data_IF_966565113590
#
_entry.id   IF_966565113590
#
_cell.length_a   1.000
_cell.length_b   1.000
_cell.length_c   1.000
_cell.angle_alpha   90.00
_cell.angle_beta   90.00
_cell.angle_gamma   90.00
#
_symmetry.space_group_name_H-M   'P 1'
#
loop_
_entity.id
_entity.type
_entity.pdbx_description
1 polymer ?
#
# COMPACT_ATOMS: atom_id res chain seq x y z
N UNK A 1 8.05 -14.31 -11.36
CA UNK A 1 9.06 -15.15 -11.29
C UNK A 1 8.70 -16.25 -10.10
N UNK A 2 7.91 -15.75 -8.89
CA UNK A 2 7.69 -16.61 -7.87
C UNK A 2 6.45 -17.76 -8.49
N UNK A 3 5.48 -16.76 -9.09
CA UNK A 3 4.66 -18.13 -9.94
C UNK A 3 5.02 -18.98 -10.82
N UNK A 4 6.70 -18.49 -11.39
CA UNK A 4 7.35 -19.25 -12.72
C UNK A 4 7.64 -20.56 -11.97
N UNK A 5 8.37 -20.40 -11.04
CA UNK A 5 9.08 -21.43 -10.02
C UNK A 5 7.90 -21.89 -9.51
N UNK A 6 6.99 -21.94 -8.76
CA UNK A 6 5.90 -22.76 -8.41
C UNK A 6 5.18 -23.88 -9.13
N UNK A 7 5.02 -22.59 -10.47
CA UNK A 7 4.25 -23.53 -11.75
C UNK A 7 4.89 -24.80 -12.63
N UNK A 8 6.44 -24.57 -12.23
CA UNK A 8 7.41 -25.26 -12.39
C UNK A 8 7.25 -26.85 -11.87
N UNK A 9 7.64 -26.10 -10.33
CA UNK A 9 7.66 -27.50 -9.09
C UNK A 9 6.33 -28.22 -9.71
N UNK A 10 5.31 -27.79 -9.36
CA UNK A 10 3.71 -28.37 -10.12
C UNK A 10 4.10 -28.93 -11.65
N UNK A 11 5.12 -29.16 -12.34
CA UNK A 11 5.32 -29.90 -13.32
C UNK A 11 4.77 -29.27 -14.46
N UNK A 12 4.39 -27.87 -14.55
CA UNK A 12 3.73 -27.53 -15.67
C UNK A 12 5.06 -27.19 -16.54
N UNK A 13 4.76 -26.85 -18.65
CA UNK A 13 5.95 -26.80 -19.14
C UNK A 13 5.44 -25.13 -18.88
N UNK A 14 6.38 -24.25 -18.39
CA UNK A 14 6.57 -22.67 -18.29
C UNK A 14 7.03 -22.20 -19.11
N UNK A 15 6.03 -20.94 -19.84
CA UNK A 15 6.97 -19.52 -20.51
C UNK A 15 6.73 -18.60 -19.78
N UNK A 16 7.63 -17.61 -19.61
CA UNK A 16 7.78 -16.51 -19.19
C UNK A 16 8.13 -15.45 -20.41
N UNK A 17 6.99 -14.37 -20.08
CA UNK A 17 7.03 -13.14 -21.42
C UNK A 17 7.27 -12.15 -20.50
N UNK A 18 8.16 -11.68 -21.11
CA UNK A 18 8.28 -10.12 -20.67
C UNK A 18 9.05 -9.08 -21.98
N UNK A 19 8.73 -7.97 -21.76
CA UNK A 19 9.13 -6.54 -22.75
C UNK A 19 10.73 -6.67 -23.28
N UNK A 20 11.49 -6.43 -22.13
CA UNK A 20 12.87 -6.72 -21.73
C UNK A 20 13.74 -7.75 -21.18
N UNK A 21 14.52 -8.06 -21.69
CA UNK A 21 15.40 -8.90 -20.66
C UNK A 21 15.75 -8.39 -19.60
N UNK A 22 16.28 -6.88 -19.81
CA UNK A 22 17.07 -6.30 -18.57
C UNK A 22 16.00 -6.59 -17.17
N UNK A 23 14.91 -6.91 -17.23
CA UNK A 23 14.46 -6.81 -16.46
C UNK A 23 14.00 -8.22 -15.50
N UNK A 24 14.57 -8.95 -16.40
CA UNK A 24 14.80 -10.35 -15.62
C UNK A 24 16.47 -10.53 -14.63
N UNK A 25 15.99 -10.86 -13.85
CA UNK A 25 17.36 -11.12 -12.87
C UNK A 25 18.48 -12.11 -13.69
N UNK A 26 19.59 -11.93 -13.05
CA UNK A 26 20.48 -12.77 -14.01
C UNK A 26 20.60 -14.41 -12.87
N UNK A 27 20.03 -14.25 -11.60
CA UNK A 27 20.06 -15.74 -11.03
C UNK A 27 18.76 -16.63 -11.66
N UNK A 28 17.61 -15.30 -11.39
CA UNK A 28 16.20 -16.20 -12.66
C UNK A 28 16.40 -16.37 -13.63
N UNK A 29 17.29 -16.29 -14.42
CA UNK A 29 17.56 -16.23 -15.75
C UNK A 29 18.21 -17.99 -16.61
N UNK A 30 19.39 -17.84 -15.29
CA UNK A 30 20.52 -19.14 -14.83
C UNK A 30 19.33 -20.47 -14.56
N UNK A 31 18.49 -19.77 -13.75
CA UNK A 31 17.31 -21.27 -13.26
C UNK A 31 16.83 -21.47 -14.16
N UNK A 32 15.95 -20.66 -14.92
CA UNK A 32 15.07 -20.57 -16.16
C UNK A 32 15.63 -21.76 -17.04
N UNK A 33 16.90 -21.26 -17.56
CA UNK A 33 17.71 -22.53 -18.30
C UNK A 33 17.62 -23.54 -17.80
N UNK A 34 18.43 -23.78 -16.80
CA UNK A 34 18.55 -25.01 -16.13
C UNK A 34 17.02 -26.27 -16.27
N UNK A 35 15.67 -25.30 -15.81
CA UNK A 35 14.92 -25.54 -15.69
C UNK A 35 13.69 -25.89 -16.89
N UNK A 36 14.72 -25.48 -17.93
CA UNK A 36 13.87 -25.55 -19.27
C UNK A 36 12.81 -24.85 -19.53
N UNK A 37 12.48 -23.40 -18.52
CA UNK A 37 11.89 -22.69 -18.67
C UNK A 37 12.08 -21.60 -19.98
N UNK A 38 11.24 -21.31 -20.92
CA UNK A 38 11.03 -20.92 -21.89
C UNK A 38 11.52 -19.09 -21.41
N UNK A 39 12.01 -18.54 -21.70
CA UNK A 39 11.55 -17.10 -21.90
C UNK A 39 11.91 -16.26 -23.06
N UNK A 40 10.64 -15.39 -23.52
CA UNK A 40 10.38 -14.75 -24.49
C UNK A 40 10.09 -13.47 -24.18
N UNK A 41 11.11 -12.48 -24.90
CA UNK A 41 11.69 -11.05 -24.31
C UNK A 41 10.82 -10.41 -26.15
N UNK A 42 10.26 -9.24 -26.03
CA UNK A 42 9.85 -8.59 -26.76
C UNK A 42 8.41 -8.01 -26.82
N UNK A 43 7.72 -7.79 -27.76
CA UNK A 43 6.34 -7.06 -28.13
C UNK A 43 5.15 -8.22 -28.03
N UNK A 44 4.48 -8.66 -27.20
CA UNK A 44 3.56 -9.75 -27.51
C UNK A 44 2.90 -10.04 -28.49
N UNK A 45 2.68 -11.46 -28.72
CA UNK A 45 2.20 -11.58 -29.80
C UNK A 45 0.60 -13.04 -29.52
N UNK A 46 -0.39 -13.17 -30.10
CA UNK A 46 -1.37 -13.99 -30.11
C UNK A 46 -0.70 -15.44 -30.41
N UNK A 47 0.24 -15.29 -30.61
CA UNK A 47 0.88 -16.90 -31.07
C UNK A 47 1.83 -17.46 -29.68
N UNK A 48 2.13 -16.46 -29.05
CA UNK A 48 2.73 -16.97 -27.49
C UNK A 48 1.70 -17.80 -26.42
N UNK A 49 0.23 -17.30 -26.62
CA UNK A 49 -0.56 -17.83 -25.50
C UNK A 49 -1.59 -19.18 -26.37
N UNK A 50 -1.38 -19.13 -27.65
CA UNK A 50 -2.29 -19.99 -27.96
C UNK A 50 -2.43 -21.62 -27.54
N UNK A 51 -0.76 -22.34 -27.30
CA UNK A 51 -1.24 -23.20 -26.30
C UNK A 51 -0.85 -23.20 -24.54
N UNK A 52 -1.41 -22.05 -24.06
CA UNK A 52 -1.43 -21.59 -22.84
C UNK A 52 -2.38 -22.22 -22.14
N UNK A 53 -2.51 -22.74 -21.10
CA UNK A 53 -3.64 -23.63 -20.15
C UNK A 53 -4.07 -22.68 -19.04
N UNK A 54 -3.57 -21.65 -18.68
CA UNK A 54 -3.40 -20.93 -17.80
C UNK A 54 -1.83 -19.21 -17.88
N UNK A 55 -2.84 -18.06 -17.86
CA UNK A 55 -2.14 -16.70 -17.53
C UNK A 55 -1.91 -16.57 -16.08
N UNK A 56 -0.91 -16.16 -15.75
CA UNK A 56 -0.17 -15.73 -14.21
C UNK A 56 -0.11 -14.21 -14.92
N UNK A 57 -0.60 -13.22 -14.73
CA UNK A 57 0.15 -11.72 -14.94
C UNK A 57 1.24 -11.46 -13.92
N UNK A 58 1.72 -10.71 -13.96
CA UNK A 58 2.54 -10.03 -12.99
C UNK A 58 1.78 -8.84 -12.72
N UNK A 59 1.22 -8.19 -10.85
CA UNK A 59 0.53 -7.33 -10.36
C UNK A 59 1.12 -6.06 -11.25
N UNK A 60 -0.32 -5.14 -11.85
CA UNK A 60 -0.30 -4.06 -12.37
C UNK A 60 -0.40 -4.33 -13.68
N UNK A 61 -0.30 -5.50 -14.20
CA UNK A 61 -1.47 -5.76 -15.66
C UNK A 61 -2.34 -6.17 -15.82
N UNK A 62 -2.94 -5.31 -16.32
CA UNK A 62 -4.89 -5.53 -16.13
C UNK A 62 -4.99 -6.83 -16.99
N UNK A 63 -6.01 -7.63 -16.73
CA UNK A 63 -6.63 -8.91 -17.12
C UNK A 63 -7.07 -8.45 -18.79
N UNK A 64 -7.76 -7.36 -18.77
CA UNK A 64 -8.19 -6.37 -20.53
C UNK A 64 -7.04 -6.17 -21.24
N UNK A 65 -5.89 -6.41 -20.74
CA UNK A 65 -4.94 -6.10 -21.86
C UNK A 65 -4.27 -7.78 -22.31
N UNK A 66 -4.22 -8.80 -21.32
CA UNK A 66 -4.13 -9.66 -22.03
C UNK A 66 -4.87 -10.31 -22.79
N UNK A 67 -6.03 -10.53 -22.42
CA UNK A 67 -7.60 -10.87 -23.76
C UNK A 67 -7.12 -10.41 -24.80
N UNK A 68 -6.66 -9.61 -24.83
CA UNK A 68 -6.50 -8.96 -26.58
C UNK A 68 -5.44 -9.93 -27.62
N UNK A 69 -4.31 -10.81 -26.56
CA UNK A 69 -3.87 -11.48 -27.02
C UNK A 69 -4.36 -13.04 -26.92
N UNK A 70 -5.66 -13.38 -26.85
CA UNK A 70 -5.58 -14.82 -26.05
C UNK A 70 -6.97 -15.18 -27.32
N UNK A 71 -6.38 -16.26 -27.65
CA UNK A 71 -7.70 -17.03 -28.35
C UNK A 71 -8.81 -16.82 -27.95
N UNK A 72 -10.03 -16.64 -29.10
CA UNK A 72 -11.09 -16.66 -28.78
C UNK A 72 -12.13 -17.65 -28.89
N UNK A 73 -11.64 -18.88 -28.99
CA UNK A 73 -11.95 -20.31 -29.03
C UNK A 73 -11.01 -20.64 -28.22
N UNK A 74 -11.55 -20.94 -26.48
CA UNK A 74 -11.18 -22.21 -25.58
C UNK A 74 -9.63 -21.25 -25.18
N UNK A 75 -10.18 -19.62 -24.13
CA UNK A 75 -9.17 -19.14 -23.79
C UNK A 75 -8.37 -19.64 -22.47
N UNK A 76 -7.03 -19.28 -22.41
CA UNK A 76 -6.58 -19.81 -20.94
C UNK A 76 -7.37 -18.97 -19.62
N UNK A 77 -7.58 -20.02 -18.68
CA UNK A 77 -7.73 -19.04 -17.70
C UNK A 77 -6.78 -17.61 -17.08
N UNK A 78 -7.06 -16.39 -16.58
CA UNK A 78 -6.43 -15.91 -16.75
C UNK A 78 -6.50 -15.86 -14.70
N UNK A 79 -5.45 -16.06 -14.04
CA UNK A 79 -5.22 -16.74 -12.59
C UNK A 79 -4.44 -15.50 -12.09
N UNK A 80 -4.34 -14.75 -10.77
CA UNK A 80 -3.47 -14.13 -9.84
C UNK A 80 -2.45 -15.35 -9.67
N UNK A 81 -1.26 -14.47 -9.18
CA UNK A 81 -0.18 -15.60 -8.75
C UNK A 81 -0.77 -15.51 -7.13
N UNK A 82 -1.38 -15.01 -6.23
CA UNK A 82 -2.03 -14.98 -5.01
C UNK A 82 -2.82 -16.02 -5.34
N UNK A 83 -3.86 -16.27 -5.87
CA UNK A 83 -4.85 -17.60 -6.53
C UNK A 83 -4.12 -18.73 -6.80
N UNK A 84 -2.96 -18.95 -7.55
CA UNK A 84 -2.61 -20.16 -7.69
C UNK A 84 -1.65 -20.31 -6.93
N UNK A 85 -1.18 -19.64 -5.61
CA UNK A 85 -0.56 -20.33 -4.29
C UNK A 85 -1.32 -20.38 -3.90
N UNK A 86 -2.28 -19.87 -3.51
CA UNK A 86 -3.52 -20.10 -2.69
C UNK A 86 -4.27 -21.47 -2.48
N UNK A 87 -4.13 -22.03 -3.83
CA UNK A 87 -4.89 -23.34 -4.23
C UNK A 87 -4.09 -24.77 -3.66
N UNK A 88 -2.15 -23.59 -3.34
CA UNK A 88 -1.25 -24.70 -2.91
C UNK A 88 -1.46 -24.98 -1.48
N UNK A 89 -1.88 -24.03 -0.84
CA UNK A 89 -1.92 -23.94 1.09
C UNK A 89 -2.43 -25.85 1.54
N UNK A 90 -1.78 -25.79 2.42
CA UNK A 90 -2.31 -27.25 3.36
C UNK A 90 -3.65 -26.97 4.12
N UNK A 91 -4.09 -25.86 3.99
CA UNK A 91 -4.88 -25.63 5.25
C UNK A 91 -4.96 -24.63 6.36
N UNK A 92 -3.28 -24.17 5.75
CA UNK A 92 -3.25 -22.77 7.04
C UNK A 92 -4.46 -21.50 6.42
N UNK A 93 -4.97 -21.44 7.82
CA UNK A 93 -5.83 -20.15 7.83
C UNK A 93 -5.16 -18.72 7.27
N UNK A 94 -5.70 -18.19 6.41
CA UNK A 94 -5.71 -16.81 5.35
C UNK A 94 -6.81 -15.72 6.60
N UNK A 95 -5.67 -14.40 6.46
CA UNK A 95 -6.19 -13.13 7.33
C UNK A 95 -5.90 -12.10 5.82
N UNK A 96 -6.80 -12.51 4.97
CA UNK A 96 -6.67 -10.81 3.91
C UNK A 96 -6.89 -9.88 4.42
N UNK A 97 -6.44 -8.83 4.09
CA UNK A 97 -6.41 -6.92 4.22
C UNK A 97 -6.67 -6.63 2.65
N UNK A 98 -7.79 -6.07 2.36
CA UNK A 98 -8.35 -4.97 1.52
C UNK A 98 -7.90 -3.75 1.69
N UNK A 99 -8.27 -2.65 0.75
CA UNK A 99 -8.58 -1.51 0.75
C UNK A 99 -8.26 -0.70 0.09
N UNK A 100 -8.42 0.65 0.00
CA UNK A 100 -7.96 1.92 -0.69
C UNK A 100 -6.12 2.21 -0.37
N UNK A 101 -6.65 2.39 0.99
CA UNK A 101 -5.63 3.08 2.03
C UNK A 101 -5.58 2.15 3.22
N UNK A 102 -4.41 1.96 3.68
CA UNK A 102 -4.28 1.40 5.01
C UNK A 102 -3.56 0.19 5.29
N UNK A 103 -3.44 -0.37 4.01
CA UNK A 103 -3.86 -1.91 3.99
C UNK A 103 -2.17 -2.51 4.65
N UNK A 104 -0.84 -1.90 4.19
CA UNK A 104 0.38 -2.39 4.57
C UNK A 104 0.60 -1.80 6.15
N UNK A 105 -0.35 -0.96 6.69
CA UNK A 105 0.11 -0.82 8.05
C UNK A 105 -0.81 -1.85 9.01
N UNK A 106 -2.24 -1.96 8.65
CA UNK A 106 -3.07 -3.24 9.10
C UNK A 106 -2.61 -4.60 8.87
N UNK A 107 -1.71 -4.83 7.78
CA UNK A 107 -1.05 -6.12 7.48
C UNK A 107 -0.24 -6.38 8.26
N UNK A 108 0.47 -5.66 8.64
CA UNK A 108 1.71 -5.34 9.18
C UNK A 108 1.73 -5.51 10.95
N UNK A 109 0.17 -4.62 11.01
CA UNK A 109 -0.25 -4.83 12.37
C UNK A 109 -1.01 -6.29 12.83
N UNK A 110 -1.67 -6.81 11.87
CA UNK A 110 -2.13 -8.40 12.36
C UNK A 110 -0.70 -9.11 12.46
N UNK A 111 0.30 -9.09 11.39
CA UNK A 111 1.44 -9.76 11.96
C UNK A 111 2.05 -10.00 12.82
N UNK A 112 2.08 -8.21 13.48
CA UNK A 112 3.29 -7.97 14.82
C UNK A 112 1.79 -8.81 16.13
N UNK A 113 0.78 -8.46 16.59
CA UNK A 113 0.13 -8.66 17.23
C UNK A 113 -0.43 -10.73 17.31
N UNK A 114 -0.52 -11.51 16.05
CA UNK A 114 -0.31 -12.99 16.30
C UNK A 114 0.97 -13.24 16.29
N UNK A 115 2.08 -12.71 16.09
CA UNK A 115 3.46 -12.87 16.54
C UNK A 115 3.95 -12.70 17.98
N UNK A 116 3.24 -11.53 18.46
CA UNK A 116 3.13 -11.36 19.88
C UNK A 116 2.71 -12.45 20.64
N UNK A 117 1.49 -13.01 20.05
CA UNK A 117 0.48 -13.76 20.60
C UNK A 117 1.60 -15.51 21.17
N UNK A 118 2.52 -15.71 20.23
CA UNK A 118 3.27 -16.76 19.88
C UNK A 118 2.99 -17.78 19.13
N UNK A 119 2.18 -17.03 17.40
CA UNK A 119 1.82 -17.80 16.63
C UNK A 119 2.95 -17.41 16.02
N UNK A 120 3.42 -18.69 14.81
CA UNK A 120 4.49 -18.17 13.71
C UNK A 120 3.16 -18.04 12.29
N UNK A 121 3.85 -16.69 12.05
CA UNK A 121 3.15 -15.87 11.19
C UNK A 121 3.79 -15.88 9.58
N UNK A 122 3.15 -16.08 8.40
CA UNK A 122 4.04 -15.81 6.92
C UNK A 122 2.97 -14.50 6.72
N UNK A 123 3.87 -13.16 6.29
CA UNK A 123 3.42 -11.99 5.76
C UNK A 123 3.80 -11.67 4.44
N UNK A 124 3.01 -11.41 3.34
CA UNK A 124 3.40 -11.06 1.89
C UNK A 124 1.83 -10.97 1.49
N UNK A 125 2.14 -11.25 0.43
CA UNK A 125 1.11 -10.59 -0.75
C UNK A 125 1.66 -9.64 -1.47
N UNK A 126 0.65 -9.00 -1.95
CA UNK A 126 1.02 -7.11 -2.48
C UNK A 126 1.98 -6.64 -1.86
N UNK A 127 2.22 -6.81 -0.87
CA UNK A 127 3.88 -6.31 -0.10
C UNK A 127 4.69 -7.88 0.20
N UNK A 128 6.26 -7.10 0.39
CA UNK A 128 7.34 -8.40 0.89
C UNK A 128 7.29 -9.70 0.20
N UNK A 129 7.31 -10.71 0.91
CA UNK A 129 7.68 -11.86 0.02
C UNK A 129 6.05 -12.67 -0.53
N UNK A 130 5.87 -12.69 -2.14
CA UNK A 130 5.13 -13.35 -2.69
C UNK A 130 4.32 -15.19 -2.35
N UNK A 131 2.91 -14.84 -1.83
CA UNK A 131 2.41 -16.42 -1.32
C UNK A 131 3.25 -17.53 -2.51
N UNK A 132 3.85 -17.49 -3.35
CA UNK A 132 4.29 -18.57 -4.41
C UNK A 132 5.48 -18.89 -3.84
N UNK A 133 6.13 -18.04 -3.14
CA UNK A 133 7.18 -18.22 -2.31
C UNK A 133 7.48 -19.11 -1.33
N UNK A 134 6.42 -18.56 -0.48
CA UNK A 134 6.14 -18.95 1.10
C UNK A 134 5.96 -20.83 0.79
N UNK A 135 5.02 -21.03 -0.33
CA UNK A 135 4.64 -22.04 -0.96
C UNK A 135 5.91 -23.13 -1.52
N UNK A 136 6.63 -22.53 -1.81
CA UNK A 136 8.41 -22.98 -2.31
C UNK A 136 9.28 -23.32 -1.19
N UNK A 137 9.00 -22.43 -0.17
CA UNK A 137 9.95 -22.79 0.89
C UNK A 137 9.95 -24.10 2.00
N UNK A 138 8.50 -24.28 1.65
CA UNK A 138 7.93 -25.42 2.37
C UNK A 138 7.62 -25.33 4.13
N UNK A 139 8.06 -23.86 4.30
CA UNK A 139 7.62 -23.42 5.39
C UNK A 139 6.06 -23.42 6.16
N UNK A 140 6.35 -23.94 7.33
CA UNK A 140 4.53 -23.79 7.77
C UNK A 140 4.31 -22.96 8.73
N UNK A 141 3.20 -21.94 8.58
CA UNK A 141 2.62 -20.78 9.41
C UNK A 141 1.59 -21.26 10.11
N UNK A 142 1.20 -21.00 11.34
CA UNK A 142 -0.04 -20.63 11.86
C UNK A 142 -1.48 -19.85 11.34
N UNK A 143 -0.80 -19.23 11.10
CA UNK A 143 -1.79 -18.40 10.13
C UNK A 143 -0.92 -17.80 8.84
N UNK A 144 -1.46 -17.27 7.50
CA UNK A 144 -0.95 -16.75 6.38
C UNK A 144 -1.67 -15.43 6.38
N UNK A 145 -1.07 -14.30 6.73
CA UNK A 145 -1.68 -12.72 6.28
C UNK A 145 -1.55 -12.30 5.21
N UNK A 146 -2.58 -11.89 3.96
CA UNK A 146 -2.02 -11.28 2.85
C UNK A 146 -2.44 -9.73 3.11
N UNK A 147 -1.61 -8.81 2.68
CA UNK A 147 -1.86 -7.80 1.82
C UNK A 147 -2.33 -8.21 0.32
N UNK A 148 -3.66 -7.95 0.15
CA UNK A 148 -3.85 -7.84 -1.59
C UNK A 148 -4.69 -6.66 -1.46
N UNK A 149 -4.22 -6.29 -3.02
CA UNK A 149 -4.45 -5.32 -3.97
C UNK A 149 -5.75 -5.67 -4.79
N UNK A 150 -6.56 -4.52 -5.14
CA UNK A 150 -7.58 -5.07 -6.47
C UNK A 150 -7.18 -5.81 -7.71
N UNK A 151 -6.24 -5.50 -8.48
CA UNK A 151 -5.37 -5.88 -9.52
C UNK A 151 -5.22 -7.49 -9.13
N UNK A 152 -4.79 -7.81 -8.12
CA UNK A 152 -5.05 -9.52 -7.66
C UNK A 152 -6.02 -10.01 -7.52
N UNK A 153 -7.12 -9.09 -6.22
CA UNK A 153 -8.12 -9.69 -6.15
C UNK A 153 -9.41 -10.20 -7.45
N UNK A 154 -8.79 -9.01 -9.11
CA UNK A 154 -9.73 -9.24 -10.17
C UNK A 154 -9.67 -10.83 -10.38
N UNK A 155 -8.53 -11.22 -10.46
CA UNK A 155 -8.80 -12.56 -11.04
C UNK A 155 -8.50 -13.89 -9.98
N UNK A 156 -9.01 -13.49 -8.52
CA UNK A 156 -8.77 -14.84 -7.73
C UNK A 156 -10.57 -15.28 -7.59
N UNK A 157 -10.58 -16.72 -7.67
CA UNK A 157 -11.41 -17.26 -7.97
C UNK A 157 -12.48 -18.40 -6.59
N UNK A 158 -11.10 -18.58 -6.42
CA UNK A 158 -11.61 -19.65 -5.22
C UNK A 158 -11.24 -19.05 -3.81
N UNK A 159 -10.09 -17.46 -3.47
CA UNK A 159 -9.34 -17.76 -2.62
C UNK A 159 -10.76 -17.53 -1.67
N UNK A 160 -10.33 -18.13 -0.29
CA UNK A 160 -11.03 -18.22 0.87
C UNK A 160 -10.51 -17.85 2.68
N UNK A 161 -10.47 -16.61 2.51
CA UNK A 161 -9.86 -15.95 3.86
C UNK A 161 -10.75 -16.52 4.98
N UNK A 162 -10.32 -17.01 5.88
CA UNK A 162 -10.96 -16.98 7.53
C UNK A 162 -11.03 -15.66 7.76
N UNK A 163 -10.20 -14.66 7.76
CA UNK A 163 -10.84 -13.80 8.03
C UNK A 163 -10.28 -12.22 6.89
N UNK A 164 -11.45 -11.79 6.77
CA UNK A 164 -11.21 -10.75 5.68
C UNK A 164 -11.58 -9.13 6.02
N UNK A 165 -10.36 -8.20 6.16
CA UNK A 165 -10.93 -6.96 6.31
C UNK A 165 -10.84 -5.88 5.04
N UNK A 166 -11.91 -5.48 4.87
CA UNK A 166 -11.79 -4.05 4.18
C UNK A 166 -11.66 -2.68 4.35
N UNK A 167 -10.92 -2.19 4.28
CA UNK A 167 -10.58 -0.69 5.55
C UNK A 167 -11.36 0.58 4.91
N UNK A 168 -11.24 0.63 3.56
CA UNK A 168 -12.16 1.82 2.96
C UNK A 168 -12.28 1.84 1.33
N UNK A 169 -12.77 2.58 0.74
CA UNK A 169 -13.14 2.76 -0.39
C UNK A 169 -13.03 4.43 -0.75
N UNK A 170 -12.24 4.35 -1.77
CA UNK A 170 -11.74 5.93 -2.10
C UNK A 170 -11.44 5.67 -3.77
N UNK A 171 -11.94 6.62 -4.35
CA UNK A 171 -11.31 6.80 -6.05
C UNK A 171 -9.92 6.69 -5.84
N UNK A 172 -9.56 5.19 -6.56
CA UNK A 172 -7.97 5.15 -7.17
C UNK A 172 -8.05 4.11 -8.29
N UNK A 173 -7.07 3.78 -8.73
CA UNK A 173 -7.05 3.48 -10.14
C UNK A 173 -7.81 3.03 -11.09
N UNK A 174 -8.18 4.30 -11.54
CA UNK A 174 -9.00 4.27 -12.97
C UNK A 174 -7.99 4.32 -14.12
N UNK A 175 -6.95 4.22 -13.92
CA UNK A 175 -5.83 3.99 -15.50
C UNK A 175 -5.64 2.89 -15.37
N UNK A 176 -6.21 1.54 -14.48
CA UNK A 176 -6.50 0.18 -14.49
C UNK A 176 -8.07 -0.38 -14.73
N UNK A 177 -8.85 -0.22 -14.02
CA UNK A 177 -10.21 -0.08 -13.76
C UNK A 177 -11.08 0.53 -14.43
N UNK A 178 -11.79 0.29 -15.28
CA UNK A 178 -12.79 0.30 -16.01
C UNK A 178 -13.44 2.01 -15.73
N UNK A 179 -13.94 1.61 -14.56
CA UNK A 179 -14.94 2.19 -13.25
C UNK A 179 -14.87 2.14 -12.02
N UNK A 180 -15.02 2.75 -10.82
CA UNK A 180 -15.76 2.24 -9.29
C UNK A 180 -16.20 1.15 -8.96
N UNK A 181 -16.92 0.81 -9.98
CA UNK A 181 -17.96 -0.37 -9.97
C UNK A 181 -16.72 -1.86 -9.90
N UNK A 182 -16.11 -1.80 -11.07
CA UNK A 182 -15.38 -2.73 -11.39
C UNK A 182 -14.13 -2.64 -10.10
N UNK A 183 -13.49 -1.56 -9.74
CA UNK A 183 -12.68 -1.47 -8.19
C UNK A 183 -13.11 -2.06 -7.02
N UNK A 184 -14.32 -1.58 -7.11
CA UNK A 184 -15.41 -2.33 -5.74
C UNK A 184 -15.23 -3.34 -5.73
N UNK A 185 -15.69 -3.91 -7.31
CA UNK A 185 -16.25 -5.42 -7.33
C UNK A 185 -15.13 -6.68 -6.76
N UNK A 186 -13.38 -5.75 -7.55
CA UNK A 186 -12.46 -6.58 -7.38
C UNK A 186 -11.94 -6.81 -5.94
N UNK A 187 -11.97 -5.49 -5.16
CA UNK A 187 -11.82 -5.79 -3.67
C UNK A 187 -12.64 -6.54 -2.76
N UNK A 188 -14.16 -6.70 -3.00
CA UNK A 188 -15.48 -7.53 -2.73
C UNK A 188 -15.18 -8.74 -2.80
N UNK A 189 -13.97 -9.18 -4.14
CA UNK A 189 -13.75 -10.82 -4.16
C UNK A 189 -13.13 -11.46 -2.79
N UNK A 190 -12.58 -10.61 -1.80
CA UNK A 190 -12.34 -11.21 -0.84
C UNK A 190 -13.04 -11.65 -0.15
N UNK A 191 -14.20 -11.61 -0.32
CA UNK A 191 -15.55 -11.85 0.46
C UNK A 191 -16.16 -13.02 -0.26
N UNK A 192 -15.83 -13.46 -1.58
CA UNK A 192 -17.04 -13.93 -2.01
C UNK A 192 -17.02 -15.57 -2.05
N UNK A 193 -16.05 -16.11 -1.17
CA UNK A 193 -15.96 -17.14 -1.26
C UNK A 193 -15.82 -18.17 0.50
N UNK A 194 -16.42 -16.39 1.42
CA UNK A 194 -16.64 -16.69 2.67
C UNK A 194 -18.03 -17.88 2.77
N UNK A 195 -17.69 -17.96 4.05
CA UNK A 195 -19.01 -18.62 4.88
C UNK A 195 -19.48 -17.89 6.11
N UNK A 196 -20.67 -18.37 6.69
CA UNK A 196 -21.35 -18.12 8.34
C UNK A 196 -19.97 -17.94 8.89
N UNK A 197 -19.03 -19.06 9.35
CA UNK A 197 -18.04 -19.89 10.10
C UNK A 197 -16.95 -18.38 9.64
N UNK A 198 -16.95 -17.60 8.70
CA UNK A 198 -15.97 -16.92 8.40
C UNK A 198 -16.19 -15.24 8.83
N UNK A 199 -15.64 -14.93 9.03
CA UNK A 199 -15.25 -12.83 9.56
C UNK A 199 -14.89 -11.90 8.26
N UNK A 200 -15.75 -11.28 8.28
CA UNK A 200 -15.84 -10.14 7.37
C UNK A 200 -15.38 -9.32 8.65
N UNK A 201 -14.41 -8.08 8.48
CA UNK A 201 -14.17 -6.84 9.19
C UNK A 201 -14.35 -5.57 8.57
N UNK A 202 -15.05 -5.31 9.03
CA UNK A 202 -15.57 -4.01 8.08
C UNK A 202 -15.83 -2.53 8.76
N UNK A 203 -14.82 -1.75 7.61
CA UNK A 203 -15.44 -0.09 7.81
C UNK A 203 -16.87 0.18 8.62
N UNK A 204 -17.16 0.98 9.46
CA UNK A 204 -18.43 1.24 9.98
C UNK A 204 -19.29 2.14 8.39
N UNK A 205 -20.69 1.79 8.51
CA UNK A 205 -21.28 2.52 7.14
C UNK A 205 -20.64 1.93 5.81
N UNK A 206 -20.44 0.77 5.92
CA UNK A 206 -20.25 -0.26 4.73
C UNK A 206 -21.46 -1.32 4.61
N UNK A 207 -22.66 -1.58 5.27
CA UNK A 207 -23.30 -2.77 5.47
C UNK A 207 -24.34 -2.63 3.92
N UNK A 208 -24.52 -1.24 3.13
CA UNK A 208 -25.17 -1.56 2.03
C UNK A 208 -23.85 -1.83 0.95
N UNK A 209 -22.86 -1.87 1.32
CA UNK A 209 -22.13 -2.63 0.23
C UNK A 209 -21.88 -4.27 0.32
N UNK A 210 -21.89 -4.34 1.59
CA UNK A 210 -21.98 -5.52 2.19
C UNK A 210 -23.09 -6.32 1.61
N UNK A 211 -24.46 -5.93 1.90
CA UNK A 211 -25.54 -6.47 1.26
C UNK A 211 -25.35 -6.41 -0.30
N UNK A 212 -25.08 -5.44 -1.13
CA UNK A 212 -25.24 -5.36 -2.79
C UNK A 212 -23.99 -6.31 -3.06
N UNK A 213 -22.93 -7.22 -2.26
CA UNK A 213 -21.98 -8.17 -2.63
C UNK A 213 -22.37 -9.78 -1.84
N UNK A 214 -23.50 -9.57 -1.15
CA UNK A 214 -23.93 -10.73 -0.43
C UNK A 214 -22.92 -11.51 0.17
N UNK A 215 -22.26 -10.13 1.17
CA UNK A 215 -21.06 -11.20 2.10
C UNK A 215 -22.06 -11.98 3.35
N UNK A 216 -21.30 -13.11 3.53
CA UNK A 216 -22.32 -14.36 4.04
C UNK A 216 -21.70 -14.62 5.36
N UNK A 217 -20.28 -14.10 5.56
CA UNK A 217 -19.63 -13.95 6.76
C UNK A 217 -20.21 -13.34 7.91
N UNK A 218 -19.78 -13.92 9.05
CA UNK A 218 -20.35 -13.07 10.34
C UNK A 218 -19.95 -11.76 9.97
N UNK A 219 -20.20 -10.41 10.33
CA UNK A 219 -19.76 -9.06 9.94
C UNK A 219 -19.81 -8.39 11.22
N UNK A 220 -18.53 -8.00 11.40
CA UNK A 220 -18.01 -6.61 12.85
C UNK A 220 -17.67 -5.66 12.31
N UNK A 221 -17.96 -4.24 12.66
CA UNK A 221 -17.63 -3.01 12.32
C UNK A 221 -16.83 -2.36 13.12
N UNK A 222 -15.68 -1.43 12.46
CA UNK A 222 -14.94 -0.76 13.39
C UNK A 222 -15.01 0.31 13.11
N UNK A 223 -14.64 1.49 13.79
CA UNK A 223 -14.57 2.72 13.79
C UNK A 223 -13.39 3.36 14.45
N UNK A 224 -12.99 4.01 14.51
CA UNK A 224 -11.44 5.09 15.39
C UNK A 224 -12.01 4.60 17.02
N UNK A 225 -10.54 4.33 17.40
CA UNK A 225 -10.96 3.77 18.80
C UNK A 225 -9.42 4.01 19.25
N UNK A 226 -9.55 4.28 20.77
CA UNK A 226 -8.29 4.83 21.76
C UNK A 226 -8.15 3.80 22.50
N UNK A 227 -8.59 2.40 21.90
CA UNK A 227 -7.84 0.97 22.70
C UNK A 227 -6.56 1.27 23.17
N UNK A 228 -5.58 1.54 22.17
CA UNK A 228 -4.40 1.56 22.24
C UNK A 228 -3.71 2.76 22.60
N UNK A 229 -3.59 3.49 24.13
CA UNK A 229 -2.86 4.68 24.12
C UNK A 229 -1.75 4.88 23.70
N UNK A 230 -0.97 3.50 23.47
CA UNK A 230 0.88 4.14 23.87
C UNK A 230 0.75 3.62 22.21
N UNK A 231 -0.08 3.61 21.36
CA UNK A 231 0.49 3.74 20.07
C UNK A 231 1.29 4.53 19.87
N UNK A 232 2.42 4.17 18.84
CA UNK A 232 3.38 5.32 18.10
C UNK A 232 3.06 5.78 16.94
N UNK A 233 1.69 5.06 15.96
CA UNK A 233 1.13 5.69 15.05
C UNK A 233 0.53 6.85 15.37
N UNK A 234 0.44 7.57 14.12
CA UNK A 234 0.07 9.05 14.19
C UNK A 234 -1.36 8.91 13.69
N UNK A 235 -2.35 9.69 13.93
CA UNK A 235 -3.66 9.86 13.48
C UNK A 235 -4.78 9.43 12.90
N UNK A 236 -5.64 9.39 13.39
CA UNK A 236 -7.18 8.54 13.39
C UNK A 236 -6.94 7.24 12.80
N UNK A 237 -6.67 7.86 11.64
CA UNK A 237 -6.85 6.54 10.13
C UNK A 237 -6.15 5.20 10.52
N UNK A 238 -4.92 5.91 11.59
CA UNK A 238 -3.94 4.36 12.25
C UNK A 238 -4.77 4.12 13.60
N UNK A 239 -5.57 4.56 14.44
CA UNK A 239 -6.56 3.92 15.04
C UNK A 239 -7.58 3.30 14.61
N UNK A 240 -8.09 3.68 13.13
CA UNK A 240 -8.77 3.02 12.48
C UNK A 240 -8.06 1.42 12.35
N UNK A 241 -6.76 1.18 11.53
CA UNK A 241 -6.08 0.79 11.30
C UNK A 241 -5.81 -0.39 12.12
N UNK A 242 -5.61 0.17 13.51
CA UNK A 242 -5.18 -0.91 14.84
C UNK A 242 -6.54 -1.45 15.55
N UNK A 243 -7.69 -0.88 15.24
CA UNK A 243 -8.79 -1.74 15.99
C UNK A 243 -9.45 -2.45 14.58
N UNK A 244 -9.10 -2.24 13.19
CA UNK A 244 -9.33 -3.46 12.87
C UNK A 244 -8.75 -4.48 12.29
N UNK A 245 -7.35 -4.29 12.44
CA UNK A 245 -6.49 -5.51 13.18
C UNK A 245 -6.63 -6.31 13.99
N UNK A 246 -6.61 -5.52 15.31
CA UNK A 246 -7.55 -6.13 16.28
C UNK A 246 -8.52 -7.37 16.26
N UNK A 247 -9.87 -6.62 15.79
CA UNK A 247 -11.26 -7.20 15.83
C UNK A 247 -10.66 -8.56 14.67
N UNK A 248 -9.51 -8.15 13.54
CA UNK A 248 -9.62 -9.68 12.93
C UNK A 248 -8.56 -10.67 13.83
N UNK A 249 -7.87 -10.28 14.61
CA UNK A 249 -6.93 -10.69 14.93
C UNK A 249 -7.45 -11.78 16.34
N UNK A 250 -8.28 -11.32 16.61
CA UNK A 250 -9.24 -12.61 18.32
C UNK A 250 -9.59 -13.68 17.54
N UNK A 251 -9.99 -13.86 16.04
CA UNK A 251 -10.32 -14.75 15.48
C UNK A 251 -9.35 -15.77 15.41
N UNK A 252 -7.62 -15.66 15.75
CA UNK A 252 -7.04 -16.31 16.17
C UNK A 252 -6.35 -16.50 17.52
N UNK A 253 -7.63 -16.27 18.32
CA UNK A 253 -6.86 -16.12 19.83
C UNK A 253 -5.37 -14.68 20.65
N UNK A 254 -5.79 -13.93 19.94
CA UNK A 254 -4.85 -12.77 20.14
C UNK A 254 -5.55 -12.24 21.20
N UNK A 255 -5.02 -12.10 22.67
CA UNK A 255 -5.74 -11.20 23.72
C UNK A 255 -5.25 -9.85 23.39
N UNK A 256 -6.16 -9.29 24.33
CA UNK A 256 -6.21 -7.85 24.22
C UNK A 256 -4.73 -7.21 24.68
N UNK A 257 -4.28 -7.76 25.96
CA UNK A 257 -3.07 -7.38 27.02
C UNK A 257 -1.94 -7.82 25.23
N UNK A 258 -1.96 -8.80 24.78
CA UNK A 258 -0.87 -8.98 23.68
C UNK A 258 -0.94 -8.16 22.62
N UNK A 259 -2.06 -7.92 22.26
CA UNK A 259 -2.08 -6.89 20.59
C UNK A 259 -2.07 -5.35 21.03
N UNK A 260 -2.32 -5.06 22.55
CA UNK A 260 -1.61 -3.61 22.92
C UNK A 260 -0.05 -3.77 23.21
N UNK A 261 0.36 -4.75 24.13
CA UNK A 261 1.85 -4.93 23.46
C UNK A 261 2.42 -4.92 22.74
N UNK A 262 2.32 -5.43 21.28
CA UNK A 262 2.51 -5.79 19.74
C UNK A 262 2.00 -3.85 19.08
N UNK A 263 1.05 -3.07 18.96
CA UNK A 263 0.76 -2.26 18.90
C UNK A 263 2.03 -1.00 19.71
N UNK A 264 1.95 -0.82 20.98
CA UNK A 264 2.90 0.04 21.30
C UNK A 264 4.60 -0.24 21.06
N UNK A 265 5.04 -1.14 20.72
CA UNK A 265 6.20 -1.89 20.41
C UNK A 265 6.07 -1.54 18.66
N UNK A 266 5.08 -1.63 18.03
CA UNK A 266 5.23 -1.14 16.50
C UNK A 266 5.78 -0.03 16.47
N UNK A 267 6.55 0.46 15.36
CA UNK A 267 7.39 1.58 14.38
C UNK A 267 6.15 1.58 13.46
N UNK A 268 6.29 2.74 13.29
CA UNK A 268 6.02 3.52 11.59
C UNK A 268 6.97 2.63 11.09
N UNK A 269 6.14 2.60 9.59
CA UNK A 269 6.83 2.22 8.64
C UNK A 269 7.93 3.59 7.53
N UNK A 270 8.76 2.86 7.57
CA UNK A 270 9.84 3.99 6.89
C UNK A 270 9.15 4.70 6.06
N UNK A 271 8.90 6.33 6.33
CA UNK A 271 8.43 7.31 4.86
C UNK A 271 6.75 7.15 4.82
N UNK A 272 6.21 6.46 6.03
CA UNK A 272 4.91 6.62 6.62
C UNK A 272 4.72 8.05 7.31
N UNK A 273 4.31 8.82 7.56
CA UNK A 273 4.11 9.42 8.84
C UNK A 273 5.01 9.16 9.57
N UNK A 274 6.26 9.20 9.34
CA UNK A 274 7.50 8.65 10.01
C UNK A 274 8.22 10.01 11.24
N UNK A 275 8.02 9.46 12.58
CA UNK A 275 8.79 10.64 13.41
C UNK A 275 10.14 10.92 13.38
N UNK A 276 10.77 11.60 12.52
CA UNK A 276 11.78 11.98 12.33
C UNK A 276 12.83 12.35 13.74
N UNK A 277 12.49 13.68 13.86
CA UNK A 277 13.01 14.28 15.05
C UNK A 277 11.90 15.11 15.62
N UNK A 278 12.46 16.32 17.04
CA UNK A 278 11.40 17.36 17.87
C UNK A 278 12.92 18.24 17.82
N UNK A 279 12.78 19.04 17.07
CA UNK A 279 14.09 20.16 17.16
C UNK A 279 13.55 22.07 17.37
N UNK A 280 13.63 22.15 18.66
CA UNK A 280 13.26 23.61 19.38
C UNK A 280 12.09 23.50 19.12
N UNK A 281 10.98 22.46 19.88
CA UNK A 281 9.33 22.15 19.91
C UNK A 281 8.47 21.82 18.59
N UNK A 282 9.22 21.55 17.23
CA UNK A 282 9.05 21.72 16.20
C UNK A 282 9.40 19.97 15.63
N UNK A 283 8.09 19.57 15.55
CA UNK A 283 7.99 18.10 15.13
C UNK A 283 8.26 17.90 13.91
N UNK A 284 9.65 17.07 13.16
CA UNK A 284 9.96 17.08 12.00
C UNK A 284 9.33 15.77 11.48
N UNK A 285 8.22 14.88 10.06
CA UNK A 285 7.36 13.95 9.83
C UNK A 285 8.18 14.03 8.42
N UNK A 286 8.20 13.01 8.19
CA UNK A 286 8.33 12.08 6.65
C UNK A 286 7.65 11.14 6.48
N UNK A 287 6.51 11.39 5.48
CA UNK A 287 5.83 10.42 4.93
C UNK A 287 5.79 10.96 3.20
N UNK A 288 7.17 10.51 2.88
CA UNK A 288 7.47 10.71 1.72
C UNK A 288 7.16 9.39 0.53
N UNK A 289 6.52 8.70 1.25
CA UNK A 289 5.78 7.73 0.29
C UNK A 289 4.00 8.51 -0.09
N UNK A 290 3.66 9.75 0.55
CA UNK A 290 2.65 10.53 0.20
C UNK A 290 2.83 10.90 -1.37
N UNK A 291 2.73 10.09 -2.20
CA UNK A 291 3.33 10.18 -3.99
C UNK A 291 1.38 10.88 -4.53
N UNK A 292 0.57 11.27 -3.48
CA UNK A 292 -1.09 11.44 -4.38
C UNK A 292 -1.91 12.42 -3.55
N UNK A 293 -2.79 12.82 -3.94
CA UNK A 293 -3.30 14.19 -3.79
C UNK A 293 -4.05 13.44 -2.65
N UNK A 294 -4.67 12.29 -2.32
CA UNK A 294 -5.35 11.81 -1.58
C UNK A 294 -4.93 11.40 -0.54
N UNK A 295 -3.35 10.76 -0.07
CA UNK A 295 -2.51 10.58 0.94
C UNK A 295 -2.24 12.09 1.60
N UNK A 296 -2.03 12.80 0.83
CA UNK A 296 -1.51 13.94 1.40
C UNK A 296 -3.06 14.55 2.29
N UNK A 297 -3.82 14.50 1.77
CA UNK A 297 -5.76 14.25 2.67
C UNK A 297 -5.30 13.89 3.58
N UNK A 298 -5.09 13.20 3.65
CA UNK A 298 -4.73 11.64 4.79
C UNK A 298 -3.93 12.07 5.84
N UNK A 299 -2.76 12.68 5.00
CA UNK A 299 -1.56 13.21 5.95
C UNK A 299 -1.51 14.27 6.76
N UNK A 300 -2.58 15.31 6.43
CA UNK A 300 -2.71 17.06 6.43
C UNK A 300 -3.89 16.45 8.64
N UNK A 301 -4.70 15.51 7.94
CA UNK A 301 -5.90 15.19 9.25
C UNK A 301 -5.20 14.92 9.81
N UNK A 302 -4.02 13.88 9.79
CA UNK A 302 -3.39 13.24 10.90
C UNK A 302 -2.93 14.18 11.98
N UNK A 303 -2.59 15.51 12.54
CA UNK A 303 -2.27 16.28 13.22
C UNK A 303 -3.13 17.40 13.68
N UNK A 304 -3.11 17.59 14.96
CA UNK A 304 -3.94 18.43 15.78
C UNK A 304 -3.14 20.13 15.63
N UNK A 305 -1.64 19.78 15.73
CA UNK A 305 -1.07 20.66 15.33
C UNK A 305 -1.13 21.33 14.21
N UNK A 306 -0.71 22.88 14.00
CA UNK A 306 -0.35 23.72 13.02
C UNK A 306 0.80 22.84 11.89
N UNK A 307 0.47 22.55 10.87
CA UNK A 307 1.24 21.98 9.70
C UNK A 307 1.89 23.21 9.20
N UNK A 308 3.44 22.97 8.47
CA UNK A 308 4.19 23.63 8.08
C UNK A 308 4.16 22.21 6.60
N UNK A 309 3.51 22.58 5.77
CA UNK A 309 3.58 21.21 4.28
C UNK A 309 4.80 21.37 3.22
N UNK A 310 5.86 20.37 3.40
CA UNK A 310 6.74 20.43 2.41
C UNK A 310 6.02 19.70 1.26
N UNK A 311 5.54 19.90 -0.14
CA UNK A 311 5.28 19.47 -1.26
C UNK A 311 6.23 19.78 -2.16
N UNK A 312 5.90 18.55 -3.24
CA UNK A 312 6.35 18.83 -4.85
C UNK A 312 6.99 17.65 -5.40
N UNK A 313 7.42 18.27 -6.22
CA UNK A 313 7.86 16.56 -7.35
C UNK A 313 7.07 16.54 -8.64
N UNK A 314 7.52 15.20 -9.15
CA UNK A 314 6.75 15.03 -10.22
C UNK A 314 5.39 14.81 -9.94
N UNK A 315 4.07 15.69 -10.63
CA UNK A 315 3.12 15.88 -10.25
C UNK A 315 1.79 14.95 -11.20
N UNK A 316 1.22 13.95 -10.85
CA UNK A 316 0.37 12.80 -11.76
C UNK A 316 -0.59 13.33 -11.58
N UNK A 317 -1.28 14.58 -11.29
CA UNK A 317 -2.85 14.52 -11.36
C UNK A 317 -3.25 14.12 -10.11
N UNK A 318 -4.72 14.88 -10.07
CA UNK A 318 -5.45 14.68 -8.68
C UNK A 318 -5.93 16.79 -8.62
N UNK A 319 -6.96 16.85 -7.61
CA UNK A 319 -7.46 17.65 -7.63
C UNK A 319 -7.13 18.52 -5.96
N UNK A 320 -6.29 19.39 -6.60
CA UNK A 320 -5.38 20.41 -5.87
C UNK A 320 -6.65 21.24 -5.41
N UNK A 321 -7.39 22.32 -5.91
CA UNK A 321 -8.01 22.66 -5.65
C UNK A 321 -9.19 22.21 -4.36
N UNK A 322 -9.40 20.91 -4.17
CA UNK A 322 -10.27 20.22 -3.43
C UNK A 322 -9.47 20.17 -2.19
N UNK A 323 -8.58 20.77 -2.13
CA UNK A 323 -7.39 20.25 -0.57
C UNK A 323 -7.57 21.91 0.27
N UNK A 324 -7.89 22.77 -0.61
CA UNK A 324 -8.06 23.90 -0.12
C UNK A 324 -8.67 24.23 1.13
N UNK A 325 -9.67 23.69 1.32
CA UNK A 325 -10.37 24.18 2.64
C UNK A 325 -9.38 23.43 4.02
N UNK A 326 -8.82 21.96 3.35
CA UNK A 326 -8.51 21.38 4.30
C UNK A 326 -6.90 22.11 5.09
N UNK A 327 -6.03 22.66 3.85
CA UNK A 327 -5.28 22.97 3.82
C UNK A 327 -5.38 24.46 4.96
N UNK A 328 -6.48 25.46 4.66
CA UNK A 328 -6.96 26.04 5.44
C UNK A 328 -6.88 25.72 7.15
N UNK A 329 -7.77 24.76 7.28
CA UNK A 329 -7.85 24.08 8.81
C UNK A 329 -6.51 23.65 8.94
N UNK A 330 -6.07 23.08 8.34
CA UNK A 330 -4.55 22.47 9.59
C UNK A 330 -2.95 22.99 8.48
N UNK A 331 -3.00 23.71 7.85
CA UNK A 331 -1.71 24.22 7.47
C UNK A 331 -1.65 25.52 7.83
N UNK A 332 -0.23 25.75 8.34
CA UNK A 332 -0.31 27.03 8.35
C UNK A 332 0.72 28.07 6.78
N UNK A 333 1.26 27.18 6.52
CA UNK A 333 2.12 27.60 4.85
C UNK A 333 2.34 26.44 3.66
N UNK A 334 2.96 26.37 2.85
CA UNK A 334 3.31 25.26 1.65
C UNK A 334 4.44 25.88 1.82
N UNK A 335 5.45 25.27 1.77
CA UNK A 335 6.57 25.17 1.28
C UNK A 335 7.08 24.15 -0.34
N UNK A 336 6.62 24.58 -0.79
CA UNK A 336 7.01 23.85 -2.38
C UNK A 336 8.54 23.58 -2.85
N UNK A 337 8.46 22.37 -3.15
CA UNK A 337 9.92 22.18 -3.69
C UNK A 337 9.95 21.35 -5.27
N UNK A 338 10.63 21.51 -6.17
CA UNK A 338 10.90 20.62 -7.22
C UNK A 338 9.91 20.99 -8.19
N UNK A 339 9.88 20.50 -9.06
CA UNK A 339 8.94 20.62 -10.85
C UNK A 339 7.58 20.97 -10.34
N UNK A 340 6.38 21.32 -9.44
CA UNK A 340 5.42 20.91 -9.37
C UNK A 340 5.29 22.41 -9.50
N UNK A 341 5.71 23.49 -9.20
CA UNK A 341 5.41 24.90 -8.48
C UNK A 341 4.12 25.38 -9.62
N UNK A 342 4.46 24.93 -10.61
CA UNK A 342 3.26 25.92 -12.36
C UNK A 342 2.22 25.15 -11.63
N UNK A 343 2.07 24.15 -11.29
CA UNK A 343 0.52 23.33 -10.49
C UNK A 343 0.09 23.76 -9.55
N UNK A 344 1.15 23.85 -8.34
CA UNK A 344 0.68 23.74 -7.29
C UNK A 344 0.64 25.27 -6.48
N UNK A 345 1.17 26.49 -6.83
CA UNK A 345 1.45 27.73 -6.46
C UNK A 345 0.39 28.14 -6.86
N UNK A 346 -0.38 27.81 -8.22
CA UNK A 346 -1.47 28.92 -8.37
C UNK A 346 -2.91 28.32 -7.75
N UNK A 347 -2.89 26.69 -7.55
CA UNK A 347 -4.01 26.29 -7.01
C UNK A 347 -4.00 26.52 -5.83
N UNK A 348 -2.89 27.45 -4.68
CA UNK A 348 -3.19 27.17 -3.35
C UNK A 348 -2.54 28.65 -2.72
N UNK A 349 -1.79 29.46 -3.58
CA UNK A 349 -1.60 30.75 -3.19
C UNK A 349 -2.78 31.84 -2.26
N UNK A 350 -3.78 31.65 -2.71
CA UNK A 350 -5.02 32.45 -2.54
C UNK A 350 -5.59 32.09 -1.23
N UNK A 351 -4.92 30.60 -0.74
CA UNK A 351 -5.87 29.96 0.42
C UNK A 351 -4.87 30.36 1.42
N UNK A 352 -3.18 30.09 1.37
CA UNK A 352 -2.44 30.47 2.57
C UNK A 352 -0.75 30.52 2.03
N UNK A 353 -0.01 31.10 2.70
CA UNK A 353 0.95 31.78 2.04
C UNK A 353 1.86 30.22 1.39
N UNK A 354 2.48 30.90 0.15
CA UNK A 354 2.68 29.70 -0.33
C UNK A 354 4.59 29.95 -1.12
N UNK A 355 5.84 29.25 -0.27
CA UNK A 355 7.23 29.56 -0.87
C UNK A 355 7.35 28.62 -2.39
N UNK A 356 8.89 28.67 -2.47
CA UNK A 356 9.19 28.03 -3.66
C UNK A 356 10.45 28.14 -3.46
N UNK A 357 11.36 26.54 -3.47
CA UNK A 357 13.00 26.37 -3.65
C UNK A 357 13.10 25.38 -4.42
N UNK A 358 14.49 25.60 -4.94
CA UNK A 358 14.65 24.59 -6.18
C UNK A 358 14.47 22.84 -5.58
N UNK A 359 15.31 22.82 -4.57
CA UNK A 359 15.14 21.71 -3.85
C UNK A 359 14.40 21.59 -2.06
N UNK A 360 14.33 20.30 -2.15
CA UNK A 360 13.85 19.80 -0.87
C UNK A 360 14.73 20.11 0.09
N UNK A 361 16.23 20.58 0.18
CA UNK A 361 17.24 21.09 1.41
C UNK A 361 16.83 22.39 1.34
N UNK A 362 16.98 23.07 0.26
CA UNK A 362 16.61 24.78 0.40
C UNK A 362 15.17 24.91 1.03
N UNK A 363 14.46 24.61 0.65
CA UNK A 363 12.82 24.72 1.26
C UNK A 363 13.14 23.93 3.06
N UNK A 364 13.72 23.32 3.56
CA UNK A 364 13.85 23.14 4.91
C UNK A 364 14.54 23.82 5.50
N UNK A 365 15.90 24.36 4.99
CA UNK A 365 16.65 25.36 5.61
C UNK A 365 15.79 26.54 5.40
N UNK A 366 14.92 27.29 4.84
CA UNK A 366 14.13 28.36 4.67
C UNK A 366 13.03 27.77 5.86
N UNK A 367 12.00 26.65 5.85
CA UNK A 367 11.32 26.47 7.15
C UNK A 367 11.89 26.63 7.89
N UNK A 368 13.17 25.99 8.40
CA UNK A 368 13.63 26.22 9.80
C UNK A 368 14.65 27.62 10.36
N UNK A 369 13.99 28.37 9.12
CA UNK A 369 14.93 29.61 9.00
C UNK A 369 16.81 30.14 9.28
N UNK A 370 17.54 28.97 8.57
CA UNK A 370 18.64 29.10 8.70
C UNK A 370 18.51 30.01 7.08
N UNK A 371 20.09 30.15 6.81
CA UNK A 371 20.58 31.19 6.06
C UNK A 371 20.12 32.93 6.38
N UNK A 372 19.87 33.15 7.44
CA UNK A 372 19.52 34.11 7.51
C UNK A 372 17.99 34.48 7.43
N UNK A 373 17.01 33.55 7.01
CA UNK A 373 15.77 34.25 6.58
C UNK A 373 14.52 33.73 7.63
N UNK A 374 14.05 34.61 8.12
CA UNK A 374 13.19 34.26 9.22
C UNK A 374 12.36 32.57 9.10
N UNK A 375 12.37 32.23 10.42
CA UNK A 375 11.75 30.47 10.03
C UNK A 375 10.09 30.31 9.79
N UNK A 376 9.96 29.55 8.96
CA UNK A 376 7.99 29.74 8.80
C UNK A 376 7.74 28.71 9.66
N UNK A 377 8.39 27.71 10.32
CA UNK A 377 8.18 26.94 11.54
C UNK A 377 8.08 27.25 12.75
N UNK A 378 7.64 27.08 13.47
CA UNK A 378 7.78 27.85 15.00
C UNK A 378 7.50 26.84 16.00
N UNK A 379 7.76 26.84 17.41
CA UNK A 379 7.42 25.89 18.14
C UNK A 379 5.69 25.33 18.59
N UNK A 380 5.48 24.60 18.63
CA UNK A 380 4.37 24.04 18.71
C UNK A 380 3.94 23.12 16.43
N UNK A 381 4.56 23.47 16.12
CA UNK A 381 4.17 22.88 14.40
C UNK A 381 4.97 21.60 14.20
N UNK A 382 3.93 20.89 13.32
CA UNK A 382 4.73 20.39 12.51
C UNK A 382 5.08 20.13 10.79
N UNK A 383 6.58 20.34 10.58
CA UNK A 383 7.13 19.95 9.18
C UNK A 383 6.46 18.73 8.54
N UNK A 384 5.83 19.19 7.77
CA UNK A 384 5.26 17.85 7.43
C UNK A 384 5.69 17.29 5.60
N UNK A 385 6.86 16.43 5.51
CA UNK A 385 7.21 16.28 4.31
C UNK A 385 5.91 14.97 3.64
N UNK A 386 5.00 15.80 2.62
CA UNK A 386 4.05 14.73 2.06
C UNK A 386 3.63 15.59 1.03
N UNK A 387 4.54 15.24 -0.26
CA UNK A 387 4.79 15.53 -1.18
C UNK A 387 3.55 15.66 -2.24
N UNK A 388 2.44 14.76 -2.23
CA UNK A 388 1.58 14.90 -3.00
C UNK A 388 2.29 14.44 -4.93
N UNK A 389 3.28 14.17 -5.14
CA UNK A 389 3.95 13.62 -6.23
C UNK A 389 5.17 12.72 -6.18
N UNK A 390 4.96 12.10 -7.15
CA UNK A 390 6.31 11.20 -7.54
C UNK A 390 7.46 11.93 -7.45
N UNK A 391 8.92 11.25 -7.01
CA UNK A 391 10.20 11.95 -6.74
C UNK A 391 10.91 12.60 -7.91
N UNK A 392 10.73 11.66 -8.75
CA UNK A 392 11.59 11.62 -10.31
C UNK A 392 12.07 12.44 -10.93
N UNK A 393 11.85 13.64 -9.96
CA UNK A 393 12.28 15.07 -11.08
C UNK A 393 13.76 15.17 -9.95
N UNK A 394 14.12 15.02 -8.98
CA UNK A 394 15.22 14.80 -7.85
C UNK A 394 15.49 13.58 -7.67
N UNK A 395 15.07 12.63 -7.68
CA UNK A 395 15.50 11.29 -6.38
C UNK A 395 14.71 10.32 -7.77
N UNK A 396 15.66 9.29 -7.59
CA UNK A 396 15.40 7.75 -8.56
C UNK A 396 14.13 7.19 -7.53
N UNK A 397 13.54 6.98 -6.15
CA UNK A 397 12.31 6.92 -5.75
C UNK A 397 12.16 7.50 -4.69
N UNK A 398 10.57 7.32 -3.81
CA UNK A 398 10.70 8.06 -2.39
C UNK A 398 11.27 7.62 -1.39
N UNK A 399 12.02 6.34 -1.58
CA UNK A 399 12.81 6.25 -0.48
C UNK A 399 14.15 7.02 -0.35
N UNK A 400 14.88 7.19 -1.19
CA UNK A 400 15.86 8.22 -1.50
C UNK A 400 15.54 9.58 -0.99
N UNK A 401 14.33 10.42 -1.67
CA UNK A 401 13.88 11.55 -1.44
C UNK A 401 13.32 11.62 0.04
N UNK A 402 13.13 10.42 1.11
CA UNK A 402 12.90 10.23 2.11
C UNK A 402 14.54 9.97 3.55
N UNK A 403 15.10 9.76 2.86
CA UNK A 403 16.63 9.58 3.10
C UNK A 403 17.05 10.88 3.50
N UNK A 404 17.17 11.59 2.24
CA UNK A 404 17.57 13.14 2.07
C UNK A 404 16.71 14.00 2.70
N UNK A 405 15.26 13.91 3.21
CA UNK A 405 14.68 14.42 4.57
C UNK A 405 15.42 14.13 5.76
N UNK A 406 15.28 13.03 5.99
CA UNK A 406 15.67 12.31 7.60
C UNK A 406 17.39 13.46 7.37
N UNK A 407 18.02 13.01 6.62
CA UNK A 407 19.79 13.31 6.11
C UNK A 407 19.49 15.22 6.63
N UNK A 408 19.01 15.42 6.49
CA UNK A 408 18.58 16.58 6.46
C UNK A 408 18.57 17.86 7.71
N UNK A 409 17.57 17.35 8.18
CA UNK A 409 16.91 16.99 9.25
C UNK A 409 18.08 16.55 10.68
N UNK A 410 18.77 16.20 10.55
CA UNK A 410 19.58 15.50 11.32
C UNK A 410 20.82 16.17 11.13
N UNK A 411 21.68 16.23 10.03
CA UNK A 411 22.73 17.15 10.06
C UNK A 411 23.06 18.49 9.74
N UNK A 412 22.01 19.22 9.45
CA UNK A 412 21.56 19.97 8.94
C UNK A 412 20.68 21.57 9.53
N UNK A 413 20.11 20.96 10.22
CA UNK A 413 18.49 21.16 11.30
C UNK A 413 19.26 21.37 12.81
N UNK A 414 19.49 20.29 13.18
CA UNK A 414 20.07 19.95 14.50
C UNK A 414 21.20 20.50 15.21
#
# INVERSE_FOLDING_TARGET
MAAAKLLHKLGARVRLLDRSLDRIPADFAEWAESAGVEIVCGEHSPSQFRDAKLVVPSPGVAAAVISKFLPDDNPPEIMAETELAWRQLSGEPVLGVTGTSGKTTTTSLCAAMLKEQGLTVFTGGNIGTPLSEYILSGEKADVVVLELSSFQLQTCSTLHPRVGILLNISENHLDFHKDMDEYISAKMRLFANQTETDLAVLQDGMDELAGKYGIKARKIHYTESDRFPDMQLMGPHNRCNAEAAWLACREFGVTEEAAARAVAAFQPLEHRLEKVAEINGVLYVNDSKCTTVEALRVALSSFDRPVVLLAGGKFKGGDLPGLCPLLKEHARCVALFGASRERFEPAWRDTLPVTWDRTLEQALRRVAGKDGQPALAHEGDVVLLAPACSSYDQYPNYLRRGEDFKRVVHEVLA
#
